data_IF_611984993593
#
_entry.id   IF_611984993593
#
_cell.length_a   1.000
_cell.length_b   1.000
_cell.length_c   1.000
_cell.angle_alpha   90.00
_cell.angle_beta   90.00
_cell.angle_gamma   90.00
#
_symmetry.space_group_name_H-M   'P 1'
#
loop_
_entity.id
_entity.type
_entity.pdbx_description
1 polymer ?
#
# COMPACT_ATOMS: atom_id res chain seq x y z
N UNK A 1 35.13 1.53 16.01
CA UNK A 1 33.94 1.88 16.74
C UNK A 1 33.41 2.95 16.30
N UNK A 2 32.25 2.61 15.72
CA UNK A 2 31.19 3.65 15.81
C UNK A 2 29.83 2.56 15.56
N UNK A 3 28.72 2.50 16.42
CA UNK A 3 27.55 1.48 16.78
C UNK A 3 26.84 2.21 15.90
N UNK A 4 26.73 1.27 14.43
CA UNK A 4 25.63 1.42 13.71
C UNK A 4 24.28 0.67 14.48
N UNK A 5 24.07 1.05 15.07
CA UNK A 5 22.45 1.10 16.54
C UNK A 5 21.56 1.89 14.94
N UNK A 6 20.85 0.92 14.48
CA UNK A 6 19.98 1.12 13.90
C UNK A 6 19.08 1.40 14.98
N UNK A 7 18.62 2.98 15.46
CA UNK A 7 17.77 2.62 16.31
C UNK A 7 16.33 2.20 16.28
N UNK A 8 16.12 0.97 17.14
CA UNK A 8 14.94 0.58 17.18
C UNK A 8 13.94 1.27 17.36
N UNK A 9 12.49 1.13 16.86
CA UNK A 9 11.37 2.09 16.77
C UNK A 9 11.05 2.08 18.19
N UNK A 10 10.86 3.77 18.36
CA UNK A 10 10.06 3.65 19.82
C UNK A 10 8.76 3.23 19.86
N UNK A 11 7.85 3.58 19.00
CA UNK A 11 6.47 3.27 18.80
C UNK A 11 6.46 2.28 16.98
N UNK A 12 5.31 1.75 17.52
CA UNK A 12 4.58 1.09 15.70
C UNK A 12 3.11 2.45 15.85
N UNK A 13 3.38 2.92 14.39
CA UNK A 13 2.00 3.44 14.07
C UNK A 13 1.53 2.76 13.31
N UNK A 14 0.02 2.78 13.90
CA UNK A 14 -0.90 1.73 12.34
C UNK A 14 -1.69 2.89 12.06
N UNK A 15 -1.75 2.79 10.87
CA UNK A 15 -2.85 3.75 9.54
C UNK A 15 -3.57 2.70 8.92
N UNK A 16 -4.75 3.30 8.25
CA UNK A 16 -6.21 1.94 7.85
C UNK A 16 -6.37 3.06 6.03
N UNK A 17 -6.58 2.52 5.64
CA UNK A 17 -7.25 3.27 4.33
C UNK A 17 -8.05 1.68 3.73
N UNK A 18 -9.46 2.26 3.35
CA UNK A 18 -10.23 1.25 2.63
C UNK A 18 -11.17 0.65 3.89
N UNK A 19 -12.78 -0.08 3.57
CA UNK A 19 -12.53 -1.52 3.59
C UNK A 19 -11.92 -2.49 3.46
N UNK A 20 -11.25 -2.76 5.06
CA UNK A 20 -10.04 -3.85 5.17
C UNK A 20 -10.82 -4.81 5.24
N UNK A 21 -12.05 -5.21 5.16
CA UNK A 21 -12.74 -6.04 5.23
C UNK A 21 -12.91 -7.64 6.93
N UNK A 22 -12.97 -6.34 7.90
CA UNK A 22 -12.98 -6.92 9.46
C UNK A 22 -11.48 -7.19 10.01
N UNK A 23 -10.81 -6.40 9.21
CA UNK A 23 -9.13 -6.87 10.21
C UNK A 23 -9.27 -6.14 11.31
N UNK A 24 -9.16 -6.66 11.97
CA UNK A 24 -8.66 -6.10 13.80
C UNK A 24 -7.58 -5.20 13.64
N UNK A 25 -7.37 -4.39 14.18
CA UNK A 25 -6.00 -3.43 13.83
C UNK A 25 -5.27 -3.01 15.48
N UNK A 26 -6.51 -3.08 16.52
CA UNK A 26 -5.99 -3.28 17.65
C UNK A 26 -5.13 -4.36 18.29
N UNK A 27 -6.13 -6.21 17.69
CA UNK A 27 -5.53 -6.86 17.79
C UNK A 27 -4.28 -7.33 17.01
N UNK A 28 -4.09 -6.85 16.07
CA UNK A 28 -2.68 -6.74 15.42
C UNK A 28 -1.87 -5.94 16.06
N UNK A 29 -1.77 -4.96 16.72
CA UNK A 29 -1.18 -3.98 17.17
C UNK A 29 -0.57 -4.39 18.58
N UNK A 30 -1.61 -5.04 19.20
CA UNK A 30 -1.42 -6.11 20.50
C UNK A 30 -0.30 -7.32 20.23
N UNK A 31 -0.27 -8.23 19.15
CA UNK A 31 0.31 -9.22 18.69
C UNK A 31 1.84 -8.31 17.97
N UNK A 32 1.76 -8.04 17.51
CA UNK A 32 3.00 -6.63 17.31
C UNK A 32 3.96 -6.41 18.73
N UNK A 33 3.22 -5.82 19.43
CA UNK A 33 4.14 -5.36 20.73
C UNK A 33 4.27 -6.95 21.32
N UNK A 34 4.10 -7.75 21.82
CA UNK A 34 3.75 -8.87 22.39
C UNK A 34 4.94 -9.61 21.81
N UNK A 35 5.53 -9.68 20.33
CA UNK A 35 6.32 -9.85 19.70
C UNK A 35 7.55 -9.18 19.36
N UNK A 36 7.58 -8.03 19.39
CA UNK A 36 8.30 -6.87 19.40
C UNK A 36 9.28 -6.49 20.74
N UNK A 37 7.95 -6.20 21.52
CA UNK A 37 7.92 -4.86 22.38
C UNK A 37 8.65 -3.90 22.37
N UNK A 38 7.65 -3.30 21.31
CA UNK A 38 7.66 -1.92 20.84
C UNK A 38 5.78 -1.78 20.47
N UNK A 39 5.60 -0.44 22.09
CA UNK A 39 4.41 0.01 21.72
C UNK A 39 3.55 0.29 20.45
N UNK A 40 2.41 0.47 20.37
CA UNK A 40 1.77 0.63 19.23
C UNK A 40 0.76 1.99 19.57
N UNK A 41 0.90 2.48 18.57
CA UNK A 41 -1.01 3.77 18.28
C UNK A 41 -1.75 3.18 17.32
N UNK A 42 -2.61 3.23 16.91
CA UNK A 42 -3.63 3.23 16.31
C UNK A 42 -4.03 5.18 15.80
N UNK A 43 -3.16 5.25 14.74
CA UNK A 43 -3.61 6.81 14.26
C UNK A 43 -5.27 6.69 12.91
N UNK A 44 -5.32 5.23 12.59
CA UNK A 44 -6.79 5.13 12.00
C UNK A 44 -6.82 5.38 10.64
N UNK A 45 -7.93 6.13 10.07
CA UNK A 45 -8.01 6.21 8.35
C UNK A 45 -6.85 7.12 8.05
N UNK A 46 -6.08 7.08 7.45
CA UNK A 46 -4.94 7.85 6.75
C UNK A 46 -5.68 9.36 5.80
N UNK A 47 -6.69 9.13 5.49
CA UNK A 47 -7.27 10.62 4.85
C UNK A 47 -8.36 11.74 6.42
N UNK A 48 -7.98 10.79 7.57
CA UNK A 48 -8.67 11.67 8.11
C UNK A 48 -7.81 12.79 8.60
N UNK A 49 -8.73 14.02 8.55
CA UNK A 49 -8.67 15.61 8.58
C UNK A 49 -8.02 16.15 7.77
N UNK A 50 -7.67 15.78 6.65
CA UNK A 50 -7.67 16.15 4.87
C UNK A 50 -8.60 17.41 4.62
N UNK A 51 -7.77 18.24 4.80
CA UNK A 51 -8.95 19.54 4.02
C UNK A 51 -9.67 19.38 2.87
N UNK A 52 -10.32 20.21 2.40
CA UNK A 52 -11.45 20.13 1.05
C UNK A 52 -10.44 20.00 -0.23
N UNK A 53 -9.65 21.22 -0.07
CA UNK A 53 -8.80 21.46 -0.86
C UNK A 53 -6.93 20.34 -1.51
N UNK A 54 -6.67 19.68 -0.10
CA UNK A 54 -5.88 18.50 -0.23
C UNK A 54 -6.43 17.38 -0.53
N UNK A 55 -7.95 17.25 -0.33
CA UNK A 55 -8.27 15.83 -1.07
C UNK A 55 -8.52 16.24 -2.79
N UNK A 56 -8.78 16.82 -3.24
CA UNK A 56 -8.15 17.39 -5.08
C UNK A 56 -6.94 16.93 -4.86
N UNK A 57 -5.69 17.51 -4.48
CA UNK A 57 -4.78 16.92 -4.50
C UNK A 57 -4.19 15.71 -5.08
N UNK A 58 -4.62 15.23 -3.92
CA UNK A 58 -4.70 13.87 -3.32
C UNK A 58 -4.68 12.66 -4.14
N UNK A 59 -6.29 13.32 -4.47
CA UNK A 59 -6.97 12.28 -5.33
C UNK A 59 -5.94 12.88 -7.26
N UNK A 60 -5.58 13.56 -7.41
CA UNK A 60 -5.16 13.70 -8.84
C UNK A 60 -3.63 13.01 -8.54
N UNK A 61 -2.98 12.93 -7.33
CA UNK A 61 -1.24 12.63 -7.53
C UNK A 61 -2.15 10.73 -7.37
N UNK A 62 -2.75 10.24 -6.51
CA UNK A 62 -3.09 8.92 -6.32
C UNK A 62 -3.99 8.54 -8.09
N UNK A 63 -4.53 9.07 -8.80
CA UNK A 63 -5.28 8.58 -10.40
C UNK A 63 -4.29 9.03 -11.11
N UNK A 64 -3.17 9.61 -11.04
CA UNK A 64 -1.89 9.81 -11.92
C UNK A 64 -1.12 8.41 -11.97
N UNK A 65 -0.78 7.60 -10.53
CA UNK A 65 -0.16 6.55 -10.15
C UNK A 65 -0.92 5.29 -11.07
N UNK A 66 -1.61 5.35 -11.40
CA UNK A 66 -2.38 4.18 -11.45
C UNK A 66 -1.62 3.50 -12.37
N UNK A 67 -1.11 2.13 -12.36
CA UNK A 67 -0.98 1.15 -13.55
C UNK A 67 -2.10 1.09 -14.63
N UNK A 68 -1.62 1.28 -15.90
CA UNK A 68 -2.76 1.31 -17.22
C UNK A 68 -2.70 -0.30 -17.63
N UNK A 69 -1.19 -0.53 -17.68
CA UNK A 69 -0.84 -1.44 -18.90
C UNK A 69 0.11 -2.42 -17.69
N UNK A 70 0.21 -3.50 -17.12
CA UNK A 70 0.82 -4.26 -16.32
C UNK A 70 2.28 -5.07 -17.06
N UNK A 71 2.25 -4.85 -18.57
CA UNK A 71 2.88 -4.82 -18.96
C UNK A 71 3.43 -3.87 -19.97
N UNK A 72 3.74 -2.75 -19.46
CA UNK A 72 3.97 -1.10 -19.70
C UNK A 72 4.97 -0.83 -18.60
N UNK A 73 6.00 0.12 -18.46
CA UNK A 73 6.68 0.61 -17.66
C UNK A 73 5.67 2.02 -17.35
N UNK A 74 5.70 2.03 -16.15
CA UNK A 74 4.87 3.66 -15.88
C UNK A 74 5.85 4.64 -16.46
N UNK A 75 4.71 5.70 -17.22
CA UNK A 75 4.86 6.57 -18.42
C UNK A 75 3.95 7.66 -16.86
N UNK A 76 4.70 8.65 -16.60
CA UNK A 76 3.39 10.05 -15.78
C UNK A 76 2.74 10.46 -17.37
N UNK A 77 1.69 10.66 -16.85
CA UNK A 77 0.61 11.52 -17.56
C UNK A 77 -0.18 12.45 -16.87
N UNK A 78 -1.50 12.93 -17.57
CA UNK A 78 -2.34 13.59 -16.88
C UNK A 78 -3.52 12.52 -16.49
N UNK A 79 -4.27 12.39 -15.41
CA UNK A 79 -5.43 11.75 -15.01
C UNK A 79 -6.29 12.03 -15.71
N UNK A 80 -7.54 11.07 -16.06
CA UNK A 80 -8.85 11.63 -16.40
C UNK A 80 -9.46 12.55 -15.33
N UNK A 81 -10.48 13.05 -15.48
CA UNK A 81 -11.66 13.23 -14.54
C UNK A 81 -12.27 12.75 -14.23
N UNK A 82 -12.25 11.28 -14.56
CA UNK A 82 -13.01 10.51 -13.88
C UNK A 82 -12.24 9.39 -12.96
N UNK A 83 -11.16 9.54 -13.13
CA UNK A 83 -10.17 8.77 -12.47
C UNK A 83 -9.64 9.57 -11.06
N UNK A 84 -9.92 10.83 -11.11
CA UNK A 84 -9.48 11.84 -9.82
C UNK A 84 -10.98 11.53 -9.51
N UNK A 85 -12.09 11.49 -10.09
CA UNK A 85 -13.24 12.24 -9.21
C UNK A 85 -13.44 10.29 -8.47
N UNK A 86 -12.97 9.68 -8.98
CA UNK A 86 -13.23 8.27 -8.12
C UNK A 86 -12.28 8.37 -6.98
N UNK A 87 -10.74 8.51 -7.10
CA UNK A 87 -10.31 8.70 -5.42
C UNK A 87 -10.71 9.81 -5.02
N UNK A 88 -11.45 10.94 -5.43
CA UNK A 88 -12.07 11.61 -4.44
C UNK A 88 -13.23 11.07 -3.26
N UNK A 89 -14.24 10.16 -4.27
CA UNK A 89 -15.31 9.62 -3.71
C UNK A 89 -14.17 8.53 -2.55
N UNK A 90 -13.37 7.60 -3.21
CA UNK A 90 -12.58 6.78 -1.86
C UNK A 90 -12.03 7.30 -1.01
N UNK A 91 -11.41 8.34 -0.78
CA UNK A 91 -10.48 9.30 0.16
C UNK A 91 -12.03 9.86 1.18
N UNK A 92 -13.06 9.77 0.63
CA UNK A 92 -14.19 10.58 1.67
C UNK A 92 -14.80 9.44 2.17
N UNK A 93 -15.07 8.08 1.60
CA UNK A 93 -15.51 6.94 1.82
C UNK A 93 -15.00 5.80 1.93
N UNK A 94 -14.76 5.71 4.01
CA UNK A 94 -13.75 5.15 4.68
C UNK A 94 -14.20 3.35 4.19
N UNK A 95 -15.75 3.19 3.76
CA UNK A 95 -15.92 1.85 3.78
C UNK A 95 -15.84 1.71 1.74
N UNK A 96 -14.86 2.27 1.15
CA UNK A 96 -14.83 2.12 -0.43
C UNK A 96 -14.74 0.89 -0.58
N UNK A 97 -15.09 -0.05 -1.34
CA UNK A 97 -14.98 -0.61 -1.87
C UNK A 97 -13.88 -0.72 -3.18
N UNK A 98 -12.78 -1.53 -3.00
CA UNK A 98 -12.26 -1.32 -4.33
C UNK A 98 -12.69 -2.21 -5.79
N UNK A 99 -12.31 -1.46 -6.64
CA UNK A 99 -12.27 -2.37 -8.01
C UNK A 99 -11.28 -2.16 -8.95
N UNK A 100 -10.34 -3.71 -8.81
CA UNK A 100 -9.51 -4.30 -9.50
C UNK A 100 -8.30 -3.07 -10.09
N UNK A 101 -7.91 -2.06 -9.41
CA UNK A 101 -7.14 -0.68 -9.96
C UNK A 101 -5.98 -0.98 -9.04
N UNK A 102 -4.91 -1.47 -10.02
CA UNK A 102 -3.20 -1.60 -9.68
C UNK A 102 -2.73 -0.23 -9.70
N UNK A 103 -1.65 -0.19 -8.46
CA UNK A 103 -1.07 1.60 -8.57
C UNK A 103 0.29 1.04 -8.46
N UNK A 104 0.84 1.77 -9.18
CA UNK A 104 2.54 1.79 -8.60
C UNK A 104 2.63 1.94 -7.42
N UNK A 105 3.52 0.89 -6.80
CA UNK A 105 3.89 0.95 -5.60
C UNK A 105 4.44 1.78 -4.98
N UNK A 106 5.60 1.90 -5.51
CA UNK A 106 6.74 2.98 -5.20
C UNK A 106 5.98 4.40 -5.51
N UNK A 107 5.30 4.74 -6.26
CA UNK A 107 4.71 6.17 -5.89
C UNK A 107 3.56 6.33 -5.56
N UNK A 108 2.93 5.02 -5.13
CA UNK A 108 1.83 5.19 -4.03
C UNK A 108 2.42 5.64 -2.90
N UNK A 109 3.15 4.78 -2.61
CA UNK A 109 4.14 4.76 -1.02
C UNK A 109 4.38 6.16 -0.57
N UNK A 110 5.10 6.79 -1.66
CA UNK A 110 5.45 8.46 -1.68
C UNK A 110 4.57 9.01 -1.36
N UNK A 111 3.14 9.01 -1.97
CA UNK A 111 1.82 9.97 -1.81
C UNK A 111 1.62 9.26 -0.18
N UNK A 112 1.52 8.54 0.40
CA UNK A 112 1.35 8.34 1.61
C UNK A 112 2.43 8.79 2.80
N UNK A 113 3.92 8.58 2.36
CA UNK A 113 4.28 8.78 3.48
C UNK A 113 4.38 10.79 3.34
N UNK A 114 4.43 11.03 1.86
CA UNK A 114 3.41 13.20 2.60
C UNK A 114 2.64 13.03 3.34
N UNK A 115 1.51 12.38 3.52
CA UNK A 115 0.40 12.06 4.08
C UNK A 115 0.69 12.09 5.74
N UNK A 116 1.47 10.99 5.82
CA UNK A 116 2.25 10.62 7.26
C UNK A 116 2.78 11.85 7.63
N UNK A 117 3.91 12.83 6.28
CA UNK A 117 4.54 13.74 7.26
C UNK A 117 3.42 15.27 7.43
N UNK A 118 2.67 15.32 6.67
CA UNK A 118 2.32 16.28 7.03
C UNK A 118 1.56 16.51 8.31
N UNK A 119 1.15 15.40 9.42
CA UNK A 119 0.71 15.20 10.14
C UNK A 119 1.66 15.18 11.68
N UNK A 120 2.82 14.88 11.29
CA UNK A 120 4.07 15.15 12.44
C UNK A 120 5.03 13.90 12.22
N UNK A 121 5.76 14.14 11.50
CA UNK A 121 7.16 13.21 11.29
C UNK A 121 7.68 13.11 13.00
N UNK A 122 7.57 11.65 13.05
CA UNK A 122 8.59 11.16 14.03
C UNK A 122 9.52 10.05 13.12
N UNK A 123 11.00 10.36 12.66
CA UNK A 123 11.92 9.34 12.14
C UNK A 123 12.09 8.36 12.97
N UNK A 124 12.31 8.27 14.12
CA UNK A 124 11.77 7.00 15.38
C UNK A 124 10.49 6.02 15.27
N UNK A 125 9.88 6.49 14.55
CA UNK A 125 8.54 5.69 14.40
C UNK A 125 8.47 4.81 13.62
N UNK A 126 7.74 3.57 13.83
CA UNK A 126 7.79 2.88 12.77
C UNK A 126 6.31 2.70 12.04
N UNK A 127 5.67 3.51 10.78
CA UNK A 127 4.80 3.78 10.44
C UNK A 127 4.46 2.65 9.32
N UNK A 128 3.11 1.87 9.58
CA UNK A 128 2.56 0.83 8.88
C UNK A 128 1.14 0.99 8.20
N UNK A 129 0.71 1.08 6.85
CA UNK A 129 -0.15 1.14 6.51
C UNK A 129 -0.91 0.07 6.40
N UNK A 130 -2.37 -0.50 6.63
CA UNK A 130 -2.98 -1.42 6.00
C UNK A 130 -3.83 -0.61 5.15
N UNK A 131 -3.93 -1.49 3.64
CA UNK A 131 -4.67 -0.83 2.51
C UNK A 131 -5.48 -2.20 2.14
N UNK A 132 -6.90 -1.51 1.71
CA UNK A 132 -7.28 -2.63 0.71
C UNK A 132 -7.41 -2.16 -0.58
N UNK A 133 -6.49 -0.93 -1.30
CA UNK A 133 -5.42 -1.09 -2.96
C UNK A 133 -4.37 -2.24 -3.36
N UNK A 134 -4.73 -2.80 -4.46
CA UNK A 134 -3.95 -3.16 -5.27
C UNK A 134 -2.97 -2.30 -5.36
N UNK A 135 -1.37 -2.70 -5.32
CA UNK A 135 -0.04 -2.13 -5.87
C UNK A 135 0.99 -3.43 -6.34
N UNK A 136 1.73 -2.66 -6.89
CA UNK A 136 2.94 -3.57 -8.16
C UNK A 136 3.70 -2.52 -8.18
N UNK A 137 5.15 -3.26 -8.22
CA UNK A 137 6.11 -2.69 -8.54
C UNK A 137 7.10 -3.20 -9.64
N UNK A 138 7.86 -2.58 -10.80
CA UNK A 138 7.71 -2.68 -11.67
C UNK A 138 8.71 -3.52 -11.87
N UNK A 139 9.20 -4.86 -12.77
CA UNK A 139 10.47 -5.68 -12.57
C UNK A 139 11.02 -5.64 -13.76
N UNK A 140 12.17 -5.19 -13.69
CA UNK A 140 13.42 -5.22 -14.73
C UNK A 140 13.54 -6.51 -15.66
N UNK A 141 13.91 -7.35 -14.95
CA UNK A 141 14.20 -8.66 -15.34
C UNK A 141 13.14 -9.65 -16.40
N UNK A 142 11.96 -8.92 -16.52
CA UNK A 142 10.81 -9.30 -17.32
C UNK A 142 9.56 -8.33 -17.82
N UNK A 143 9.93 -7.09 -17.50
CA UNK A 143 9.61 -5.74 -17.97
C UNK A 143 7.91 -5.75 -17.82
N UNK A 144 7.39 -6.53 -16.65
CA UNK A 144 5.94 -6.22 -16.11
C UNK A 144 6.26 -6.30 -15.00
N UNK A 145 4.56 -5.22 -14.36
CA UNK A 145 4.57 -5.38 -13.19
C UNK A 145 4.12 -6.89 -12.54
N UNK A 146 4.45 -6.87 -11.19
CA UNK A 146 4.22 -7.84 -10.52
C UNK A 146 3.48 -7.17 -8.80
N UNK A 147 1.90 -7.86 -8.70
CA UNK A 147 1.48 -7.18 -7.45
C UNK A 147 1.99 -7.26 -6.55
N UNK A 148 2.07 -7.03 -5.42
CA UNK A 148 2.64 -7.00 -4.17
C UNK A 148 1.80 -7.38 -3.07
N UNK A 149 1.85 -8.30 -2.36
CA UNK A 149 1.51 -7.92 -0.78
C UNK A 149 2.16 -6.32 -0.03
N UNK A 150 2.60 -6.44 0.00
CA UNK A 150 3.89 -5.87 0.99
C UNK A 150 5.01 -5.20 0.06
N UNK A 151 5.31 -3.61 1.17
CA UNK A 151 6.23 -2.88 0.45
C UNK A 151 6.80 -2.63 1.49
N UNK A 152 8.40 -2.64 2.12
CA UNK A 152 9.46 -2.27 3.10
C UNK A 152 9.73 -0.89 2.57
N UNK A 153 9.21 0.12 2.55
CA UNK A 153 9.57 1.55 2.88
C UNK A 153 9.32 2.19 3.66
N UNK A 154 9.31 3.47 3.57
CA UNK A 154 8.13 4.55 4.58
C UNK A 154 7.29 4.92 3.90
N UNK A 155 6.00 5.05 4.86
CA UNK A 155 5.71 3.83 5.61
C UNK A 155 5.89 2.62 5.14
N UNK A 156 5.76 1.63 5.79
CA UNK A 156 5.91 0.16 5.28
C UNK A 156 3.91 -0.35 4.59
N UNK A 157 4.07 -0.48 3.40
CA UNK A 157 2.85 -0.93 2.78
C UNK A 157 2.12 -2.24 3.12
N UNK A 158 1.16 -2.83 3.15
CA UNK A 158 0.80 -3.93 3.26
C UNK A 158 -0.84 -3.94 3.07
N UNK A 159 -0.85 -4.90 1.28
CA UNK A 159 -2.26 -4.67 1.04
C UNK A 159 -3.15 -5.69 1.21
N UNK A 160 -4.15 -6.06 2.35
CA UNK A 160 -5.42 -7.07 2.33
C UNK A 160 -5.59 -7.64 0.97
N UNK A 161 -5.99 -6.51 -0.21
CA UNK A 161 -6.81 -7.13 -1.44
C UNK A 161 -5.07 -7.98 -1.96
N UNK A 162 -4.31 -7.62 -2.02
CA UNK A 162 -2.60 -8.25 -2.44
C UNK A 162 -2.76 -9.01 -1.74
N UNK A 163 -3.24 -10.09 -0.65
CA UNK A 163 -3.02 -11.38 0.34
C UNK A 163 -4.00 -12.32 -0.47
N UNK A 164 -5.04 -11.53 -0.95
CA UNK A 164 -5.41 -12.92 -2.06
C UNK A 164 -5.02 -12.97 -3.62
N UNK A 165 -4.57 -11.73 -4.35
CA UNK A 165 -4.45 -11.59 -5.67
C UNK A 165 -3.44 -11.78 -5.92
N UNK A 166 -2.09 -11.39 -4.99
CA UNK A 166 -0.58 -11.09 -5.46
C UNK A 166 0.43 -12.52 -5.30
N UNK A 167 -0.49 -13.49 -4.27
CA UNK A 167 0.37 -14.93 -4.48
C UNK A 167 0.94 -15.60 -5.42
N UNK A 168 2.17 -15.99 -5.16
CA UNK A 168 2.90 -16.29 -6.74
C UNK A 168 2.13 -17.63 -6.60
N UNK A 169 1.58 -18.40 -7.95
CA UNK A 169 1.28 -19.78 -7.95
C UNK A 169 2.44 -20.74 -7.55
N UNK A 170 2.08 -22.09 -6.95
CA UNK A 170 3.23 -23.09 -6.06
C UNK A 170 3.59 -23.35 -7.37
N UNK A 171 5.18 -23.65 -7.41
CA UNK A 171 6.10 -24.29 -8.22
C UNK A 171 5.80 -25.08 -9.06
N UNK A 172 4.98 -26.13 -8.60
CA UNK A 172 3.87 -26.93 -9.71
C UNK A 172 3.02 -26.46 -10.64
N UNK A 173 2.68 -25.43 -10.49
CA UNK A 173 1.99 -24.86 -11.29
C UNK A 173 2.62 -24.26 -12.69
N UNK A 174 4.18 -24.04 -12.59
CA UNK A 174 4.78 -23.48 -13.41
C UNK A 174 5.53 -24.89 -13.98
N UNK A 175 5.86 -25.77 -13.47
CA UNK A 175 6.16 -27.03 -14.12
C UNK A 175 5.15 -27.62 -14.75
N UNK A 176 3.79 -27.64 -14.37
CA UNK A 176 2.68 -28.36 -15.17
C UNK A 176 2.60 -27.78 -16.35
N UNK A 177 2.85 -26.24 -16.25
CA UNK A 177 2.65 -25.17 -17.51
C UNK A 177 3.74 -25.44 -18.53
N UNK A 178 4.86 -25.96 -17.80
CA UNK A 178 6.27 -25.75 -18.87
C UNK A 178 6.18 -27.18 -19.18
N UNK A 179 5.59 -28.43 -18.86
CA UNK A 179 5.10 -29.78 -19.70
C UNK A 179 3.87 -29.70 -20.28
N UNK A 180 3.11 -28.60 -20.46
CA UNK A 180 2.22 -28.59 -21.70
C UNK A 180 1.06 -29.44 -20.88
N UNK A 181 1.30 -29.92 -19.22
CA UNK A 181 0.22 -30.10 -18.55
C UNK A 181 -1.20 -29.36 -18.93
N UNK A 182 -2.75 -29.55 -18.77
CA UNK A 182 -3.77 -29.00 -18.48
C UNK A 182 -3.25 -28.31 -17.02
N UNK A 183 -3.64 -27.03 -16.41
CA UNK A 183 -3.55 -26.15 -15.48
C UNK A 183 -5.06 -25.57 -14.61
N UNK A 184 -5.39 -26.64 -13.85
CA UNK A 184 -6.35 -26.25 -12.97
C UNK A 184 -5.65 -25.00 -11.97
#
# INVERSE_FOLDING_TARGET
>A
MNDFIRPIPSIIDLYEEGDLNGLNISELGQYLEEKTHIPFRIQGNIYKGISKGNIQVVAEKLAKVRVRDPARRYVSRIPLQAEVDYEKRRIQDPDWKIFGILYDGVFYQNIISDLISECGLDLGDCSILFTNQLFGTWDRDNDRYHARVSLYGFPSLISISGLVVAPAKPKEFYLKKQMGAPVE
#
